data_IF_978996428282
#
_entry.id   IF_978996428282
#
_cell.length_a   1.000
_cell.length_b   1.000
_cell.length_c   1.000
_cell.angle_alpha   90.00
_cell.angle_beta   90.00
_cell.angle_gamma   90.00
#
_symmetry.space_group_name_H-M   'P 1'
#
loop_
_entity.id
_entity.type
_entity.pdbx_description
1 polymer ?
#
# COMPACT_ATOMS: atom_id res chain seq x y z
N UNK A 1 -47.61 -1.58 72.77
CA UNK A 1 -46.26 -0.88 72.31
C UNK A 1 -45.17 -1.79 72.44
N UNK A 2 -44.88 -2.86 73.05
CA UNK A 2 -44.08 -4.26 72.91
C UNK A 2 -44.37 -4.85 71.18
N UNK A 3 -45.65 -5.36 71.28
CA UNK A 3 -45.70 -5.65 69.81
C UNK A 3 -45.30 -4.92 68.79
N UNK A 4 -45.43 -3.62 68.65
CA UNK A 4 -45.27 -2.72 67.67
C UNK A 4 -43.81 -2.63 67.57
N UNK A 5 -42.56 -3.02 68.43
CA UNK A 5 -41.36 -2.70 68.57
C UNK A 5 -40.94 -3.91 67.58
N UNK A 6 -41.66 -4.92 68.39
CA UNK A 6 -40.74 -6.53 67.60
C UNK A 6 -41.04 -6.70 66.38
N UNK A 7 -42.61 -5.85 65.90
CA UNK A 7 -42.31 -6.01 64.01
C UNK A 7 -41.21 -4.58 63.96
N UNK A 8 -41.00 -3.71 64.24
CA UNK A 8 -40.38 -2.57 63.99
C UNK A 8 -38.68 -3.25 63.87
N UNK A 9 -38.44 -4.14 65.03
CA UNK A 9 -36.90 -4.92 64.56
C UNK A 9 -36.81 -5.75 63.58
N UNK A 10 -37.80 -6.41 63.46
CA UNK A 10 -38.48 -7.28 62.74
C UNK A 10 -38.15 -6.82 61.01
N UNK A 11 -39.01 -5.81 60.48
CA UNK A 11 -38.75 -5.03 59.65
C UNK A 11 -37.38 -4.30 59.40
N UNK A 12 -36.93 -3.83 60.41
CA UNK A 12 -35.59 -3.57 60.67
C UNK A 12 -34.41 -4.52 59.88
N UNK A 13 -34.27 -5.75 60.66
CA UNK A 13 -33.49 -6.84 60.08
C UNK A 13 -34.04 -7.08 58.70
N UNK A 14 -34.94 -7.00 58.55
CA UNK A 14 -35.45 -7.41 56.90
C UNK A 14 -35.09 -6.66 55.73
N UNK A 15 -34.91 -5.26 56.54
CA UNK A 15 -34.32 -3.84 55.58
C UNK A 15 -32.83 -4.17 55.36
N UNK A 16 -32.25 -4.82 56.21
CA UNK A 16 -30.97 -4.81 56.30
C UNK A 16 -30.27 -5.66 55.98
N UNK A 17 -31.27 -7.61 55.87
CA UNK A 17 -30.89 -8.37 55.18
C UNK A 17 -31.09 -7.96 53.68
N UNK A 18 -32.00 -7.52 52.81
CA UNK A 18 -32.67 -7.29 51.35
C UNK A 18 -31.30 -6.31 50.99
N UNK A 19 -30.82 -4.73 52.41
CA UNK A 19 -29.66 -4.21 51.76
C UNK A 19 -28.66 -5.25 51.29
N UNK A 20 -28.13 -6.00 51.91
CA UNK A 20 -26.97 -6.56 51.86
C UNK A 20 -27.05 -7.26 50.30
N UNK A 21 -28.93 -8.29 50.51
CA UNK A 21 -28.84 -9.10 49.09
C UNK A 21 -28.31 -8.36 47.87
N UNK A 22 -29.23 -6.54 47.56
CA UNK A 22 -28.90 -6.05 46.76
C UNK A 22 -27.48 -5.89 46.18
N UNK A 23 -26.98 -5.27 46.92
CA UNK A 23 -25.46 -5.15 47.20
C UNK A 23 -24.68 -6.49 46.75
N UNK A 24 -24.53 -7.17 47.33
CA UNK A 24 -23.50 -8.31 46.82
C UNK A 24 -24.18 -8.76 45.08
N UNK A 25 -25.69 -8.48 44.39
CA UNK A 25 -25.92 -8.58 43.35
C UNK A 25 -25.37 -7.76 42.41
N UNK A 26 -25.29 -6.49 42.96
CA UNK A 26 -24.80 -5.39 42.68
C UNK A 26 -23.48 -5.76 42.27
N UNK A 27 -22.36 -5.74 42.89
CA UNK A 27 -21.08 -6.14 43.04
C UNK A 27 -21.39 -7.14 41.67
N UNK A 28 -21.93 -8.34 41.96
CA UNK A 28 -21.44 -9.48 40.89
C UNK A 28 -22.00 -8.81 39.77
N UNK A 29 -22.99 -8.43 39.50
CA UNK A 29 -23.11 -7.46 37.84
C UNK A 29 -22.13 -6.61 37.63
N UNK A 30 -21.67 -5.78 38.33
CA UNK A 30 -20.18 -4.68 37.85
C UNK A 30 -19.33 -6.00 37.35
N UNK A 31 -18.53 -6.76 38.50
CA UNK A 31 -17.60 -7.60 37.89
C UNK A 31 -17.74 -8.43 36.34
N UNK A 32 -19.06 -8.72 36.09
CA UNK A 32 -19.44 -9.51 34.91
C UNK A 32 -19.70 -8.53 33.58
N UNK A 33 -19.97 -6.92 34.38
CA UNK A 33 -20.37 -5.71 32.97
C UNK A 33 -18.68 -5.69 32.67
N UNK A 34 -17.84 -5.32 33.94
CA UNK A 34 -16.51 -5.25 33.87
C UNK A 34 -15.61 -5.87 32.59
N UNK A 35 -15.48 -7.15 33.12
CA UNK A 35 -15.41 -8.39 31.83
C UNK A 35 -15.71 -8.51 30.87
N UNK A 36 -16.85 -8.49 30.69
CA UNK A 36 -17.64 -8.03 28.71
C UNK A 36 -17.34 -7.59 28.44
N UNK A 37 -16.97 -5.63 29.14
CA UNK A 37 -16.50 -4.42 28.39
C UNK A 37 -15.30 -4.84 28.05
N UNK A 38 -14.70 -5.25 28.79
CA UNK A 38 -12.45 -5.37 28.57
C UNK A 38 -12.46 -6.66 27.38
N UNK A 39 -13.18 -7.53 27.41
CA UNK A 39 -13.18 -8.58 26.43
C UNK A 39 -14.03 -7.88 25.03
N UNK A 40 -14.69 -7.34 24.92
CA UNK A 40 -15.34 -6.44 23.91
C UNK A 40 -14.24 -5.69 23.29
N UNK A 41 -13.66 -5.03 24.37
CA UNK A 41 -12.60 -3.64 23.80
C UNK A 41 -11.40 -4.22 23.21
N UNK A 42 -10.93 -5.87 24.20
CA UNK A 42 -9.67 -6.38 23.57
C UNK A 42 -10.07 -7.07 22.01
N UNK A 43 -11.29 -7.46 21.69
CA UNK A 43 -11.52 -8.27 20.84
C UNK A 43 -11.29 -7.27 19.40
N UNK A 44 -12.11 -5.79 20.08
CA UNK A 44 -12.03 -4.62 19.05
C UNK A 44 -10.98 -4.37 18.52
N UNK A 45 -9.71 -3.91 19.81
CA UNK A 45 -8.22 -3.74 19.25
C UNK A 45 -8.16 -4.58 18.59
N UNK A 46 -8.01 -5.76 18.60
CA UNK A 46 -7.42 -7.18 17.72
C UNK A 46 -7.48 -6.82 16.73
N UNK A 47 -9.04 -7.02 16.16
CA UNK A 47 -9.68 -6.57 14.54
C UNK A 47 -8.72 -5.53 14.18
N UNK A 48 -9.18 -4.36 14.76
CA UNK A 48 -8.72 -3.19 14.18
C UNK A 48 -6.72 -3.30 13.84
N UNK A 49 -6.25 -3.85 14.91
CA UNK A 49 -4.65 -4.30 14.45
C UNK A 49 -4.74 -5.11 13.53
N UNK A 50 -5.39 -6.33 12.95
CA UNK A 50 -5.23 -7.10 12.30
C UNK A 50 -5.55 -6.52 10.70
N UNK A 51 -6.61 -5.71 10.41
CA UNK A 51 -7.07 -4.79 9.76
C UNK A 51 -6.03 -3.67 8.72
N UNK A 52 -5.53 -2.76 9.90
CA UNK A 52 -4.62 -2.14 9.87
C UNK A 52 -2.86 -2.97 9.19
N UNK A 53 -2.87 -4.33 9.51
CA UNK A 53 -1.43 -4.97 9.20
C UNK A 53 -1.98 -5.58 7.65
N UNK A 54 -3.53 -5.81 7.70
CA UNK A 54 -3.87 -6.60 6.19
C UNK A 54 -3.61 -5.04 5.43
N UNK A 55 -4.49 -4.29 5.28
CA UNK A 55 -3.94 -3.19 4.82
C UNK A 55 -2.73 -2.73 4.43
N UNK A 56 -1.69 -2.56 5.23
CA UNK A 56 -0.20 -2.21 4.77
C UNK A 56 0.29 -3.28 3.77
N UNK A 57 -0.10 -4.55 4.62
CA UNK A 57 0.45 -5.12 3.26
C UNK A 57 -0.45 -5.19 1.95
N UNK A 58 -1.51 -5.04 1.81
CA UNK A 58 -2.15 -4.76 0.46
C UNK A 58 -1.74 -3.63 0.23
N UNK A 59 -1.80 -2.29 0.18
CA UNK A 59 -0.94 -0.81 -0.02
C UNK A 59 0.23 -1.25 -0.52
N UNK A 60 1.65 -2.19 0.45
CA UNK A 60 2.83 -2.27 0.09
C UNK A 60 2.83 -3.19 -1.20
N UNK A 61 2.13 -4.26 -1.34
CA UNK A 61 1.75 -5.31 -2.46
C UNK A 61 1.51 -4.76 -3.85
N UNK A 62 0.37 -3.82 -3.64
CA UNK A 62 -1.01 -3.05 -4.77
C UNK A 62 0.02 -1.75 -5.19
N UNK A 63 0.54 -1.12 -4.54
CA UNK A 63 0.77 0.28 -4.94
C UNK A 63 2.62 0.27 -4.79
N UNK A 64 3.10 0.36 -3.75
CA UNK A 64 4.85 0.65 -3.57
C UNK A 64 5.05 -0.34 -4.17
N UNK A 65 5.00 -1.78 -4.56
CA UNK A 65 6.08 -2.38 -5.06
C UNK A 65 6.29 -2.31 -6.96
N UNK A 66 4.96 -1.83 -7.17
CA UNK A 66 4.63 -2.04 -8.92
C UNK A 66 5.20 -0.27 -9.00
N UNK A 67 5.46 0.29 -8.21
CA UNK A 67 5.59 2.05 -8.45
C UNK A 67 7.10 1.79 -8.15
N UNK A 68 8.12 1.10 -7.36
CA UNK A 68 9.49 0.77 -7.44
C UNK A 68 9.60 -0.02 -8.55
N UNK A 69 8.79 -0.82 -9.68
CA UNK A 69 9.53 -1.52 -10.18
C UNK A 69 9.13 -0.84 -11.45
N UNK A 70 8.44 0.53 -11.50
CA UNK A 70 8.32 1.59 -12.54
C UNK A 70 9.42 2.35 -12.29
N UNK A 71 9.79 3.24 -11.43
CA UNK A 71 11.12 3.46 -11.11
C UNK A 71 12.35 3.36 -11.33
N UNK A 72 12.57 1.61 -11.21
CA UNK A 72 13.68 0.87 -12.11
C UNK A 72 14.00 1.58 -13.20
N UNK A 73 12.72 1.48 -13.94
CA UNK A 73 12.47 1.73 -15.39
C UNK A 73 13.19 2.56 -15.43
N UNK A 74 12.33 3.84 -15.28
CA UNK A 74 12.64 5.38 -15.25
C UNK A 74 14.19 5.40 -15.50
N UNK A 75 14.91 4.99 -13.95
CA UNK A 75 15.86 5.20 -13.74
C UNK A 75 17.15 4.81 -14.94
N UNK A 76 16.58 3.85 -15.35
CA UNK A 76 17.52 2.69 -16.31
C UNK A 76 17.04 3.69 -17.63
N UNK A 77 16.14 4.07 -17.79
CA UNK A 77 15.95 5.38 -19.45
C UNK A 77 16.91 6.27 -19.08
N UNK A 78 17.13 6.68 -17.94
CA UNK A 78 17.79 7.83 -17.57
C UNK A 78 19.03 7.92 -17.66
N UNK A 79 19.47 6.40 -17.12
CA UNK A 79 20.87 6.11 -17.72
C UNK A 79 21.48 6.04 -19.34
N UNK A 80 20.06 5.65 -20.13
CA UNK A 80 20.38 5.31 -21.76
C UNK A 80 20.38 4.21 -21.98
N UNK A 81 20.25 3.15 -20.51
CA UNK A 81 19.32 1.54 -20.89
C UNK A 81 18.27 1.82 -21.20
N UNK A 82 18.23 1.70 -22.75
CA UNK A 82 16.56 1.80 -23.14
C UNK A 82 16.73 -0.09 -23.01
N UNK A 83 17.81 -1.28 -23.03
CA UNK A 83 17.29 -2.52 -23.04
C UNK A 83 16.01 -3.09 -22.70
N UNK A 84 15.66 -2.64 -21.85
CA UNK A 84 14.73 -3.55 -20.88
C UNK A 84 13.58 -2.87 -21.46
N UNK A 85 12.68 -3.86 -21.31
CA UNK A 85 10.63 -4.08 -21.61
C UNK A 85 9.90 -4.11 -20.40
N UNK A 86 9.39 -3.25 -20.29
CA UNK A 86 8.28 -3.16 -19.10
C UNK A 86 7.37 -3.83 -19.27
N UNK A 87 6.86 -4.82 -18.93
CA UNK A 87 5.77 -5.42 -18.77
C UNK A 87 4.88 -5.34 -18.42
N UNK A 88 3.70 -4.57 -18.72
CA UNK A 88 2.44 -4.00 -18.14
C UNK A 88 1.67 -5.12 -17.82
N UNK A 89 1.23 -5.90 -17.16
CA UNK A 89 -0.48 -6.51 -16.66
C UNK A 89 -1.28 -6.33 -16.38
N UNK A 90 -1.29 -4.67 -15.78
CA UNK A 90 -2.34 -4.27 -15.00
C UNK A 90 -3.37 -2.97 -15.70
N UNK A 91 -4.45 -2.71 -15.41
CA UNK A 91 -5.37 -2.29 -16.08
C UNK A 91 -6.14 -1.05 -15.43
N UNK A 92 -5.36 -1.06 -13.97
CA UNK A 92 -5.78 0.63 -13.05
C UNK A 92 -4.98 1.79 -14.03
N UNK A 93 -5.10 2.89 -13.31
CA UNK A 93 -4.12 4.40 -13.38
C UNK A 93 -2.70 4.08 -13.00
N UNK A 94 -2.31 3.07 -12.19
CA UNK A 94 -0.64 2.55 -12.70
C UNK A 94 -0.36 1.72 -13.43
N UNK A 95 -1.27 0.85 -14.34
CA UNK A 95 -1.58 0.34 -15.39
C UNK A 95 -0.80 1.08 -16.53
N UNK A 96 -1.80 2.22 -16.41
CA UNK A 96 -1.81 3.30 -17.91
C UNK A 96 -0.50 4.26 -17.52
N UNK A 97 0.16 4.66 -16.27
CA UNK A 97 1.51 5.41 -16.55
C UNK A 97 1.96 4.24 -16.36
N UNK A 98 2.65 2.97 -16.12
CA UNK A 98 3.56 1.86 -16.69
C UNK A 98 3.77 1.93 -18.29
N UNK A 99 2.34 1.69 -19.20
CA UNK A 99 2.17 1.52 -20.48
C UNK A 99 2.77 3.24 -21.20
N UNK A 100 2.53 4.37 -20.38
CA UNK A 100 3.34 5.63 -20.68
C UNK A 100 4.86 5.47 -20.44
N UNK A 101 4.93 5.47 -19.33
CA UNK A 101 6.50 5.17 -19.36
C UNK A 101 7.42 4.14 -20.91
N UNK A 102 6.36 2.49 -20.29
CA UNK A 102 6.95 2.00 -21.14
C UNK A 102 7.21 2.41 -22.99
N UNK A 103 6.12 2.87 -23.85
CA UNK A 103 6.17 3.68 -24.60
C UNK A 103 7.06 4.85 -24.67
N UNK A 104 7.67 5.49 -23.64
CA UNK A 104 8.37 6.84 -23.86
C UNK A 104 9.80 5.91 -23.64
N UNK A 105 10.26 4.83 -23.23
CA UNK A 105 11.43 3.65 -23.68
C UNK A 105 11.70 3.76 -25.04
N UNK A 106 10.14 3.04 -25.76
CA UNK A 106 10.29 2.63 -26.69
C UNK A 106 10.79 3.76 -27.98
N UNK A 107 9.93 4.91 -27.96
CA UNK A 107 10.11 5.94 -28.69
C UNK A 107 11.54 6.33 -29.04
N UNK A 108 12.28 6.42 -27.53
CA UNK A 108 13.41 6.88 -27.41
C UNK A 108 14.75 6.28 -28.04
N UNK A 109 14.03 4.80 -27.55
CA UNK A 109 15.35 3.60 -28.40
C UNK A 109 15.19 3.78 -30.17
N UNK A 110 13.91 3.78 -30.44
CA UNK A 110 14.26 3.76 -32.07
C UNK A 110 14.27 5.14 -32.24
N UNK A 111 14.27 6.12 -31.98
CA UNK A 111 15.25 7.35 -32.12
C UNK A 111 16.75 7.59 -32.19
N UNK A 112 16.84 6.66 -31.33
CA UNK A 112 18.45 6.38 -31.16
C UNK A 112 18.83 6.01 -32.73
N UNK A 113 18.17 4.49 -32.85
CA UNK A 113 18.04 3.84 -33.73
C UNK A 113 18.49 4.79 -35.02
N UNK A 114 17.08 5.22 -35.36
CA UNK A 114 17.08 6.40 -36.34
C UNK A 114 18.49 7.21 -36.75
N UNK A 115 19.11 7.69 -35.88
CA UNK A 115 20.17 8.66 -35.64
C UNK A 115 21.29 7.45 -35.92
N UNK A 116 21.54 6.42 -35.41
CA UNK A 116 22.40 5.83 -35.57
C UNK A 116 22.68 5.65 -37.31
N UNK A 117 21.62 4.95 -37.76
CA UNK A 117 20.90 4.50 -38.99
C UNK A 117 21.88 5.82 -40.55
N UNK A 118 21.54 7.09 -40.31
CA UNK A 118 21.65 8.53 -40.67
C UNK A 118 23.10 8.51 -40.34
N UNK A 119 23.58 8.21 -39.29
CA UNK A 119 25.25 8.75 -39.03
C UNK A 119 25.76 7.67 -39.98
N UNK A 120 25.78 6.63 -40.07
CA UNK A 120 25.77 5.52 -41.21
C UNK A 120 25.82 5.65 -42.63
N UNK A 121 24.98 6.00 -42.91
CA UNK A 121 24.22 6.86 -44.52
C UNK A 121 25.53 8.02 -44.81
N UNK A 122 25.62 8.33 -43.17
CA UNK A 122 26.48 10.03 -43.98
C UNK A 122 27.61 9.54 -44.07
N UNK A 123 28.34 8.56 -43.14
CA UNK A 123 29.90 8.06 -43.15
C UNK A 123 29.85 7.67 -44.51
N UNK A 124 29.26 6.94 -45.08
CA UNK A 124 29.29 6.10 -46.45
C UNK A 124 29.37 7.10 -47.69
N UNK A 125 28.31 7.75 -47.62
CA UNK A 125 28.45 8.96 -48.70
C UNK A 125 29.68 9.85 -48.68
N UNK A 126 30.68 10.22 -47.00
CA UNK A 126 31.51 10.86 -47.29
C UNK A 126 32.82 9.75 -47.58
N UNK A 127 33.34 8.88 -47.58
CA UNK A 127 33.56 7.93 -48.19
C UNK A 127 33.73 7.53 -50.03
N UNK A 128 32.09 8.01 -50.16
CA UNK A 128 32.44 7.81 -51.98
C UNK A 128 32.52 9.03 -52.35
N UNK A 129 31.89 10.48 -51.81
CA UNK A 129 32.98 11.57 -52.47
C UNK A 129 34.13 11.78 -51.89
N UNK A 130 35.19 11.17 -51.27
CA UNK A 130 36.22 10.78 -50.93
C UNK A 130 36.68 10.73 -52.12
N UNK A 131 36.54 9.61 -52.81
CA UNK A 131 36.87 8.40 -53.66
C UNK A 131 36.35 9.15 -54.92
N UNK A 132 35.66 10.04 -55.33
CA UNK A 132 35.19 10.74 -56.43
C UNK A 132 36.16 11.64 -56.17
N UNK A 133 36.42 12.74 -55.45
CA UNK A 133 37.24 13.64 -55.07
C UNK A 133 38.77 13.14 -55.19
N UNK A 134 39.34 12.11 -54.77
CA UNK A 134 40.82 11.23 -55.02
C UNK A 134 41.13 10.84 -57.03
N UNK A 135 39.87 10.48 -56.81
CA UNK A 135 39.87 10.32 -58.74
C UNK A 135 40.24 11.25 -59.15
N UNK A 136 38.96 12.04 -58.75
CA UNK A 136 39.21 13.69 -59.42
C UNK A 136 40.53 14.11 -59.63
N UNK A 137 41.32 13.88 -58.38
CA UNK A 137 42.65 15.07 -58.12
C UNK A 137 43.81 14.08 -58.89
N UNK A 138 43.98 12.71 -59.16
CA UNK A 138 44.03 11.75 -60.12
C UNK A 138 44.20 11.54 -61.87
N UNK A 139 43.16 12.51 -61.84
CA UNK A 139 42.92 12.40 -63.50
C UNK A 139 43.10 13.97 -64.30
#
# INVERSE_FOLDING_TARGET
>A
IIDVRKKMTEYGASVLSRSDELYKLQLQRRDIESATANSMQAITTLLVLLFGIAAAVIITRQITRPLRETLDVVERIASGDLSHNLQVTRRDELGVLQQGIARMGTTLRDLIGGIRDGVTQIASAAEELSAVTEQTSAG
#
